data_IF_428912475663
#
_entry.id   IF_428912475663
#
_cell.length_a   1.000
_cell.length_b   1.000
_cell.length_c   1.000
_cell.angle_alpha   90.00
_cell.angle_beta   90.00
_cell.angle_gamma   90.00
#
_symmetry.space_group_name_H-M   'P 1'
#
loop_
_entity.id
_entity.type
_entity.pdbx_description
1 polymer ?
#
# COMPACT_ATOMS: atom_id res chain seq x y z
N UNK A 1 20.60 70.31 -12.54
CA UNK A 1 20.08 72.21 -12.35
C UNK A 1 18.41 72.72 -13.28
N UNK A 2 17.48 72.37 -13.43
CA UNK A 2 16.81 72.78 -14.60
C UNK A 2 16.17 74.13 -14.28
N UNK A 3 16.50 75.11 -14.74
CA UNK A 3 15.95 76.45 -15.07
C UNK A 3 14.26 76.34 -14.88
N UNK A 4 13.28 77.04 -14.37
CA UNK A 4 12.43 77.17 -14.03
C UNK A 4 11.62 77.93 -15.29
N UNK A 5 10.59 77.53 -15.55
CA UNK A 5 9.65 78.43 -16.67
C UNK A 5 9.76 79.72 -16.56
N UNK A 6 9.68 80.39 -15.32
CA UNK A 6 9.67 81.52 -15.14
C UNK A 6 11.03 82.40 -15.41
N UNK A 7 12.22 81.84 -15.40
CA UNK A 7 13.20 82.35 -15.68
C UNK A 7 13.83 82.50 -17.07
N UNK A 8 13.19 81.62 -18.08
CA UNK A 8 12.65 81.85 -19.32
C UNK A 8 12.12 82.74 -19.93
N UNK A 9 10.67 83.20 -18.90
CA UNK A 9 10.04 83.69 -19.97
C UNK A 9 10.98 85.84 -19.25
N UNK A 10 11.98 85.71 -18.00
CA UNK A 10 12.77 86.74 -17.50
C UNK A 10 13.44 87.41 -18.44
N UNK A 11 14.31 86.20 -19.19
CA UNK A 11 15.37 86.52 -20.05
C UNK A 11 14.81 86.93 -21.75
N UNK A 12 13.47 86.56 -21.95
CA UNK A 12 12.55 86.92 -22.85
C UNK A 12 11.95 88.42 -22.72
N UNK A 13 11.60 88.69 -21.79
CA UNK A 13 11.54 90.33 -21.39
C UNK A 13 12.71 90.84 -21.06
N UNK A 14 13.90 91.00 -20.97
CA UNK A 14 14.70 91.81 -20.58
C UNK A 14 15.46 91.67 -22.69
N UNK A 15 15.75 91.12 -23.28
CA UNK A 15 15.81 91.21 -24.72
C UNK A 15 15.08 92.37 -25.50
N UNK A 16 13.23 92.53 -24.98
CA UNK A 16 12.74 93.35 -25.83
C UNK A 16 12.84 94.97 -25.35
N UNK A 17 13.43 95.33 -23.85
CA UNK A 17 13.56 96.16 -23.40
C UNK A 17 14.88 97.14 -23.58
N UNK A 18 15.16 97.11 -24.17
CA UNK A 18 16.60 97.68 -25.09
C UNK A 18 16.49 98.82 -26.48
N UNK A 19 16.12 98.71 -26.82
CA UNK A 19 15.75 99.76 -28.58
C UNK A 19 15.07 100.80 -28.42
N UNK A 20 15.16 102.06 -27.32
CA UNK A 20 14.45 103.30 -28.32
C UNK A 20 15.13 103.19 -29.72
N UNK A 21 14.91 103.55 -30.25
CA UNK A 21 16.24 104.64 -31.65
C UNK A 21 15.48 103.85 -32.42
N UNK A 22 15.05 104.66 -33.66
CA UNK A 22 14.48 104.44 -34.97
C UNK A 22 13.26 103.79 -35.61
N UNK A 23 12.21 104.30 -36.10
CA UNK A 23 11.34 103.86 -36.82
C UNK A 23 11.49 103.69 -38.22
N UNK A 24 12.06 102.00 -38.36
CA UNK A 24 12.54 101.11 -39.52
C UNK A 24 11.01 100.34 -39.82
N UNK A 25 10.38 101.21 -40.55
CA UNK A 25 9.05 100.33 -40.85
C UNK A 25 9.55 98.80 -42.01
N UNK A 26 8.53 97.82 -41.71
CA UNK A 26 9.28 96.81 -42.25
C UNK A 26 9.62 96.01 -43.59
N UNK A 27 10.40 97.48 -44.09
CA UNK A 27 10.13 97.59 -45.81
C UNK A 27 11.91 97.16 -46.24
N UNK A 28 12.60 97.15 -45.66
CA UNK A 28 14.02 97.29 -46.18
C UNK A 28 15.01 95.99 -46.10
N UNK A 29 14.56 95.10 -45.09
CA UNK A 29 15.63 93.58 -45.46
C UNK A 29 14.55 92.15 -44.96
N UNK A 30 14.14 91.35 -46.44
CA UNK A 30 13.60 90.52 -46.13
C UNK A 30 14.31 89.61 -45.52
N UNK A 31 15.70 89.52 -45.93
CA UNK A 31 16.37 88.63 -44.99
C UNK A 31 16.90 87.90 -43.69
N UNK A 32 16.58 89.12 -42.68
CA UNK A 32 16.61 89.10 -41.27
C UNK A 32 15.16 88.66 -40.93
N UNK A 33 13.75 88.73 -41.23
CA UNK A 33 12.70 88.51 -40.95
C UNK A 33 12.52 86.72 -40.93
N UNK A 34 13.19 86.47 -42.33
CA UNK A 34 13.24 84.99 -42.20
C UNK A 34 13.98 84.13 -41.50
N UNK A 35 15.45 85.05 -41.12
CA UNK A 35 16.15 84.19 -40.51
C UNK A 35 15.68 84.27 -38.79
N UNK A 36 14.90 85.11 -38.11
CA UNK A 36 14.05 84.65 -37.19
C UNK A 36 12.54 84.13 -37.30
N UNK A 37 11.91 83.89 -38.11
CA UNK A 37 10.97 83.09 -38.75
C UNK A 37 11.49 81.36 -38.69
N UNK A 38 12.81 80.91 -38.97
CA UNK A 38 13.50 80.13 -39.33
C UNK A 38 14.04 79.56 -37.90
N UNK A 39 14.66 80.48 -36.57
CA UNK A 39 14.93 80.31 -35.34
C UNK A 39 13.96 80.06 -34.81
N UNK A 40 12.97 80.47 -34.81
CA UNK A 40 11.39 80.40 -33.86
C UNK A 40 10.54 78.69 -34.25
N UNK A 41 10.82 78.63 -35.34
CA UNK A 41 10.57 77.08 -36.04
C UNK A 41 11.77 76.41 -35.91
N UNK A 42 12.86 76.63 -35.22
CA UNK A 42 13.71 75.76 -35.11
C UNK A 42 13.56 75.17 -33.32
N UNK A 43 13.63 76.56 -32.65
CA UNK A 43 12.86 76.55 -31.46
C UNK A 43 11.53 75.60 -30.59
N UNK A 44 10.34 76.21 -31.63
CA UNK A 44 9.34 75.10 -31.50
C UNK A 44 9.50 73.77 -31.75
N UNK A 45 10.41 73.30 -32.53
CA UNK A 45 10.64 71.70 -33.23
C UNK A 45 11.37 71.37 -31.98
N UNK A 46 12.34 71.99 -31.45
CA UNK A 46 13.21 71.61 -29.86
C UNK A 46 12.49 71.25 -29.33
N UNK A 47 10.93 72.14 -28.71
CA UNK A 47 10.04 72.58 -27.91
C UNK A 47 9.38 70.78 -28.19
N UNK A 48 8.51 70.80 -28.47
CA UNK A 48 7.92 69.54 -29.56
C UNK A 48 8.65 68.38 -28.53
N UNK A 49 10.02 68.33 -29.39
CA UNK A 49 10.87 67.14 -28.91
C UNK A 49 11.09 66.70 -27.70
N UNK A 50 11.34 67.88 -26.87
CA UNK A 50 11.09 67.81 -25.39
C UNK A 50 10.09 67.13 -24.51
N UNK A 51 9.01 68.27 -25.34
CA UNK A 51 7.69 67.46 -24.83
C UNK A 51 7.16 66.35 -25.14
N UNK A 52 7.80 65.35 -26.17
CA UNK A 52 7.77 64.00 -26.18
C UNK A 52 8.88 63.41 -26.15
N UNK A 53 10.06 64.01 -25.53
CA UNK A 53 10.66 63.34 -24.57
C UNK A 53 10.13 62.96 -23.12
N UNK A 54 9.52 64.12 -22.75
CA UNK A 54 9.46 64.00 -21.47
C UNK A 54 8.05 62.92 -21.35
N UNK A 55 6.84 63.18 -22.10
CA UNK A 55 6.17 61.96 -22.09
C UNK A 55 6.37 60.75 -22.41
N UNK A 56 7.54 60.68 -23.01
CA UNK A 56 8.40 59.31 -22.84
C UNK A 56 8.83 58.56 -22.02
N UNK A 57 9.15 59.52 -21.33
CA UNK A 57 10.05 59.35 -19.84
C UNK A 57 8.86 58.97 -18.73
N UNK A 58 7.72 59.76 -18.68
CA UNK A 58 6.83 59.49 -18.03
C UNK A 58 6.34 57.85 -18.04
N UNK A 59 6.25 57.51 -19.27
CA UNK A 59 5.55 56.61 -19.95
C UNK A 59 6.07 55.36 -19.38
N UNK A 60 7.65 55.77 -19.57
CA UNK A 60 8.83 54.47 -19.10
C UNK A 60 8.82 54.52 -17.88
N UNK A 61 8.66 55.62 -16.94
CA UNK A 61 8.67 55.67 -15.48
C UNK A 61 7.36 54.51 -14.82
N UNK A 62 6.36 54.75 -15.45
CA UNK A 62 4.95 54.59 -14.96
C UNK A 62 5.04 52.42 -15.88
N UNK A 63 5.92 52.01 -16.63
CA UNK A 63 5.92 50.56 -17.04
C UNK A 63 7.29 50.09 -16.16
N UNK A 64 7.96 50.82 -15.56
CA UNK A 64 8.66 50.12 -14.27
C UNK A 64 8.10 49.98 -12.70
N UNK A 65 7.36 51.26 -12.88
CA UNK A 65 6.65 51.00 -12.00
C UNK A 65 5.83 49.89 -11.51
N UNK A 66 5.14 49.74 -12.49
CA UNK A 66 4.23 48.26 -12.91
C UNK A 66 4.95 47.35 -12.92
N UNK A 67 6.55 47.08 -13.35
CA UNK A 67 6.78 45.83 -13.70
C UNK A 67 7.50 45.55 -12.09
N UNK A 68 8.01 46.54 -11.66
CA UNK A 68 8.62 46.61 -9.87
C UNK A 68 7.70 45.60 -9.48
N UNK A 69 6.20 46.91 -9.21
CA UNK A 69 5.25 45.84 -8.83
C UNK A 69 4.72 44.23 -8.92
N UNK A 70 4.54 44.25 -10.18
CA UNK A 70 4.54 42.19 -10.62
C UNK A 70 5.90 42.12 -10.23
N UNK A 71 7.05 42.32 -10.24
CA UNK A 71 7.69 41.82 -9.74
C UNK A 71 7.58 41.37 -8.25
N UNK A 72 7.55 42.66 -7.38
CA UNK A 72 7.40 42.03 -6.19
C UNK A 72 6.14 41.32 -5.62
N UNK A 73 4.68 40.97 -6.30
CA UNK A 73 3.91 40.38 -6.36
C UNK A 73 4.62 38.72 -6.91
N UNK A 74 4.86 38.52 -7.22
CA UNK A 74 5.93 37.43 -7.48
C UNK A 74 6.57 36.94 -6.92
N UNK A 75 7.69 37.41 -6.58
CA UNK A 75 8.30 37.52 -5.34
C UNK A 75 7.64 36.74 -3.73
N UNK A 76 6.72 37.88 -3.73
CA UNK A 76 5.28 37.36 -2.67
C UNK A 76 4.73 35.87 -2.54
N UNK A 77 4.27 35.42 -4.27
CA UNK A 77 3.92 34.53 -4.10
C UNK A 77 5.00 33.07 -4.44
N UNK A 78 5.79 33.39 -4.59
CA UNK A 78 7.24 32.28 -4.51
C UNK A 78 7.84 31.80 -3.36
N UNK A 79 7.43 33.32 -2.18
CA UNK A 79 7.99 32.92 -1.34
C UNK A 79 6.91 32.21 -0.16
N UNK A 80 5.36 32.68 -0.46
CA UNK A 80 4.70 31.40 0.30
C UNK A 80 4.25 29.72 -0.91
N UNK A 81 4.69 29.68 -1.87
CA UNK A 81 5.15 28.19 -2.43
C UNK A 81 6.47 27.55 -1.99
N UNK A 82 7.30 27.90 -1.31
CA UNK A 82 8.38 27.91 -0.85
C UNK A 82 8.11 27.50 0.69
N UNK A 83 7.22 28.35 1.84
CA UNK A 83 6.65 27.81 3.14
C UNK A 83 5.71 26.47 2.66
N UNK A 84 4.64 26.65 2.07
CA UNK A 84 3.81 25.39 1.84
C UNK A 84 4.65 24.41 1.26
N UNK A 85 5.97 24.63 0.83
CA UNK A 85 6.27 22.94 0.12
C UNK A 85 7.22 22.29 1.38
N UNK A 86 7.74 23.30 2.20
CA UNK A 86 8.39 23.18 3.52
C UNK A 86 7.23 22.28 4.74
N UNK A 87 6.05 22.45 4.70
CA UNK A 87 5.47 22.67 5.41
C UNK A 87 4.75 21.12 4.58
N UNK A 88 4.75 20.59 3.41
CA UNK A 88 4.24 19.57 2.84
C UNK A 88 5.65 18.65 3.15
N UNK A 89 6.26 18.81 3.25
CA UNK A 89 7.87 17.87 3.63
C UNK A 89 7.57 17.35 4.77
N UNK A 90 7.12 18.31 5.80
CA UNK A 90 6.70 17.95 7.09
C UNK A 90 5.80 16.83 7.62
N UNK A 91 5.03 17.10 6.72
CA UNK A 91 3.65 16.18 6.75
C UNK A 91 3.95 15.08 6.16
N UNK A 92 4.21 15.05 5.03
CA UNK A 92 5.17 13.86 4.51
C UNK A 92 5.98 13.08 5.20
N UNK A 93 6.63 13.13 6.01
CA UNK A 93 7.67 12.53 6.96
C UNK A 93 6.59 12.12 8.02
N UNK A 94 5.31 13.39 8.17
CA UNK A 94 4.47 12.38 9.67
C UNK A 94 4.06 11.06 9.24
N UNK A 95 3.26 11.52 7.75
CA UNK A 95 3.03 10.75 7.19
C UNK A 95 3.25 8.96 7.07
N UNK A 96 4.63 9.13 6.69
CA UNK A 96 5.22 7.83 6.58
C UNK A 96 5.26 7.10 7.97
N UNK A 97 5.92 8.25 8.98
CA UNK A 97 5.98 7.52 10.59
C UNK A 97 4.61 7.13 10.57
N UNK A 98 3.71 7.47 10.77
CA UNK A 98 2.08 7.05 10.71
C UNK A 98 2.04 5.66 9.92
N UNK A 99 2.04 5.52 8.62
CA UNK A 99 2.23 4.37 7.88
C UNK A 99 2.99 3.23 8.22
N UNK A 100 3.95 3.63 9.01
CA UNK A 100 4.90 2.01 9.76
C UNK A 100 4.15 1.75 10.99
N UNK A 101 3.83 3.05 11.39
CA UNK A 101 3.03 2.75 12.78
C UNK A 101 2.17 1.87 12.51
N UNK A 102 1.10 2.04 11.71
CA UNK A 102 -0.29 1.40 11.27
C UNK A 102 0.42 -0.06 10.71
N UNK A 103 1.10 -0.50 9.74
CA UNK A 103 2.22 -1.28 9.39
C UNK A 103 2.24 -2.72 10.57
N UNK A 104 3.33 -1.87 11.40
CA UNK A 104 3.47 -2.67 12.78
C UNK A 104 2.59 -3.06 13.34
N UNK A 105 0.98 -2.55 13.73
CA UNK A 105 -0.07 -2.55 14.11
C UNK A 105 -0.66 -3.84 13.27
N UNK A 106 -1.18 -3.31 12.30
CA UNK A 106 -1.50 -4.71 11.07
C UNK A 106 -1.10 -5.81 11.69
N UNK A 107 0.20 -6.05 10.88
CA UNK A 107 1.21 -7.70 11.67
C UNK A 107 0.82 -8.32 12.86
N UNK A 108 0.86 -7.21 14.28
CA UNK A 108 0.82 -7.39 15.48
C UNK A 108 -0.79 -7.86 15.16
N UNK A 109 -1.46 -7.36 14.86
CA UNK A 109 -3.20 -7.86 14.82
C UNK A 109 -3.44 -9.32 14.32
N UNK A 110 -2.56 -9.72 12.62
CA UNK A 110 -2.90 -10.56 11.83
C UNK A 110 -2.19 -11.66 12.89
N UNK A 111 -1.00 -11.84 13.42
CA UNK A 111 -0.46 -12.74 14.40
C UNK A 111 -1.29 -12.94 15.68
N UNK A 112 -2.40 -12.12 15.94
CA UNK A 112 -3.22 -12.07 17.60
C UNK A 112 -3.67 -13.15 16.59
N UNK A 113 -4.75 -12.45 15.46
CA UNK A 113 -5.69 -13.33 14.72
C UNK A 113 -5.23 -15.03 14.73
N UNK A 114 -4.31 -15.26 14.02
CA UNK A 114 -3.61 -16.67 13.85
C UNK A 114 -3.50 -17.32 15.12
N UNK A 115 -3.21 -16.43 16.13
CA UNK A 115 -2.94 -17.25 17.65
C UNK A 115 -4.12 -17.59 18.16
N UNK A 116 -5.05 -16.94 18.06
CA UNK A 116 -6.64 -17.38 18.38
C UNK A 116 -7.00 -18.56 17.61
N UNK A 117 -6.83 -18.41 16.58
CA UNK A 117 -7.59 -19.79 15.19
C UNK A 117 -6.38 -20.61 15.58
N UNK A 118 -5.37 -20.99 16.35
CA UNK A 118 -4.45 -22.02 16.55
C UNK A 118 -4.99 -22.61 18.15
N UNK A 119 -5.59 -21.73 18.85
CA UNK A 119 -6.49 -21.94 20.39
C UNK A 119 -7.12 -22.32 20.24
N UNK A 120 -8.16 -22.40 19.00
CA UNK A 120 -9.29 -22.38 18.88
C UNK A 120 -9.71 -23.86 18.74
N UNK A 121 -8.75 -24.29 17.60
CA UNK A 121 -8.00 -25.48 16.91
C UNK A 121 -7.60 -26.19 18.06
N UNK A 122 -6.79 -25.79 18.98
CA UNK A 122 -6.83 -27.15 19.87
C UNK A 122 -7.44 -27.12 20.95
N UNK A 123 -8.29 -26.14 21.02
CA UNK A 123 -9.53 -26.93 22.29
C UNK A 123 -10.70 -27.34 21.67
N UNK A 124 -10.81 -27.22 20.38
CA UNK A 124 -11.67 -28.44 19.57
C UNK A 124 -11.03 -29.71 20.10
N UNK A 125 -9.68 -30.10 19.36
CA UNK A 125 -9.22 -31.21 19.40
C UNK A 125 -8.67 -31.41 20.74
N UNK A 126 -8.56 -30.91 21.83
CA UNK A 126 -8.34 -31.30 23.51
C UNK A 126 -10.12 -31.87 23.51
N UNK A 127 -11.61 -31.03 23.44
CA UNK A 127 -12.42 -31.15 23.79
C UNK A 127 -13.13 -32.52 23.02
N UNK A 128 -12.58 -32.90 22.05
CA UNK A 128 -12.79 -34.42 21.75
C UNK A 128 -11.93 -35.34 21.73
N UNK A 129 -10.84 -35.17 21.99
CA UNK A 129 -9.59 -36.33 22.79
C UNK A 129 -10.22 -37.47 23.69
N UNK A 130 -10.13 -38.11 23.65
CA UNK A 130 -10.21 -39.32 24.39
C UNK A 130 -9.54 -39.13 25.80
N UNK A 131 -10.54 -39.18 26.41
CA UNK A 131 -9.25 -39.29 28.38
C UNK A 131 -8.56 -40.62 28.42
N UNK A 132 -7.33 -40.97 29.11
CA UNK A 132 -6.39 -41.46 29.14
C UNK A 132 -6.91 -43.28 29.72
N UNK A 133 -8.21 -42.94 29.86
CA UNK A 133 -9.02 -43.93 30.39
C UNK A 133 -9.58 -44.87 29.51
N UNK A 134 -10.34 -43.63 28.45
CA UNK A 134 -11.38 -44.15 27.08
C UNK A 134 -10.18 -44.54 25.80
N UNK A 135 -9.21 -43.67 25.64
CA UNK A 135 -8.35 -44.09 24.78
C UNK A 135 -7.82 -45.74 24.89
N UNK A 136 -7.80 -45.97 23.37
CA UNK A 136 -7.10 -47.34 23.31
C UNK A 136 -5.90 -47.02 23.31
N UNK A 137 -4.85 -48.25 23.87
CA UNK A 137 -3.39 -48.42 24.13
C UNK A 137 -2.71 -48.07 23.13
N UNK A 138 -3.12 -48.88 21.87
CA UNK A 138 -2.38 -49.35 20.72
C UNK A 138 -3.42 -49.07 19.62
N UNK A 139 -3.67 -49.13 18.43
CA UNK A 139 -4.22 -48.94 17.28
C UNK A 139 -3.31 -50.14 16.38
N UNK A 140 -4.43 -50.23 14.91
CA UNK A 140 -4.08 -50.62 14.06
C UNK A 140 -4.29 -50.14 12.68
N UNK A 141 -3.65 -49.34 12.01
CA UNK A 141 -3.74 -48.86 10.83
C UNK A 141 -3.00 -49.45 10.01
N UNK A 142 -4.08 -49.12 8.52
CA UNK A 142 -3.84 -50.40 7.10
C UNK A 142 -3.09 -49.36 5.91
N UNK A 143 -2.27 -49.36 5.48
CA UNK A 143 -1.31 -49.00 4.29
C UNK A 143 -2.32 -50.09 3.22
N UNK A 144 -2.25 -48.71 2.14
CA UNK A 144 -2.59 -49.75 0.97
C UNK A 144 -2.48 -48.42 -0.48
N UNK A 145 -2.91 -48.99 -1.20
CA UNK A 145 -2.24 -48.03 -2.75
C UNK A 145 -2.59 -46.40 -2.77
N UNK A 146 -4.35 -46.06 -2.00
CA UNK A 146 -4.89 -44.96 -2.03
C UNK A 146 -3.92 -44.19 -1.29
N UNK A 147 -3.81 -44.52 0.25
CA UNK A 147 -3.11 -43.86 1.00
C UNK A 147 -2.08 -43.87 1.55
N UNK A 148 -0.85 -44.41 0.91
CA UNK A 148 0.66 -44.84 0.73
C UNK A 148 1.17 -43.49 1.07
N UNK A 149 0.94 -42.61 0.58
CA UNK A 149 1.97 -41.01 0.46
C UNK A 149 1.52 -40.51 2.53
N UNK A 150 0.02 -41.13 2.95
CA UNK A 150 -0.21 -40.47 4.13
C UNK A 150 -0.75 -41.78 4.67
N UNK A 151 0.23 -42.40 5.43
CA UNK A 151 -0.29 -43.66 6.19
C UNK A 151 -0.03 -42.96 7.42
N UNK A 152 1.20 -42.21 7.65
CA UNK A 152 1.80 -41.55 9.18
C UNK A 152 1.69 -40.79 9.36
N UNK A 153 1.58 -39.74 8.16
CA UNK A 153 1.31 -38.16 8.06
C UNK A 153 -0.23 -37.79 7.55
N UNK A 154 -1.00 -36.99 8.11
CA UNK A 154 -2.26 -36.61 7.82
C UNK A 154 -2.11 -35.91 6.64
N UNK A 155 -3.32 -35.87 5.47
CA UNK A 155 -3.22 -35.08 4.34
C UNK A 155 -3.45 -33.46 5.15
N UNK A 156 -3.73 -32.94 5.91
CA UNK A 156 -4.03 -31.42 6.52
C UNK A 156 -3.25 -31.57 7.64
N UNK A 157 -1.86 -30.84 7.92
CA UNK A 157 -0.60 -31.09 8.68
C UNK A 157 -1.28 -29.38 9.50
N UNK A 158 -2.01 -28.74 8.77
CA UNK A 158 -2.11 -27.19 9.82
C UNK A 158 -3.98 -26.94 9.76
N UNK A 159 -4.46 -27.55 10.22
CA UNK A 159 -6.09 -27.63 10.25
C UNK A 159 -6.08 -26.35 10.74
N UNK A 160 -7.23 -25.44 10.53
CA UNK A 160 -7.72 -24.86 10.99
C UNK A 160 -9.21 -24.40 11.10
N UNK A 161 -10.37 -24.43 12.40
CA UNK A 161 -10.61 -24.66 13.17
C UNK A 161 -11.27 -23.52 13.77
N UNK A 162 -12.56 -22.79 13.24
CA UNK A 162 -12.93 -21.33 14.12
C UNK A 162 -14.15 -21.65 14.62
N UNK A 163 -14.69 -23.00 14.46
CA UNK A 163 -16.27 -23.64 14.86
C UNK A 163 -16.48 -24.98 15.52
N UNK A 164 -17.19 -25.58 15.92
CA UNK A 164 -16.79 -26.91 16.14
C UNK A 164 -17.76 -27.52 15.32
N UNK A 165 -18.57 -27.40 14.79
CA UNK A 165 -19.15 -27.80 13.70
C UNK A 165 -18.43 -27.80 12.20
N UNK A 166 -17.15 -27.27 11.94
CA UNK A 166 -15.94 -27.31 11.07
C UNK A 166 -15.20 -28.50 11.90
N UNK A 167 -15.31 -28.99 12.71
CA UNK A 167 -14.28 -29.87 13.56
C UNK A 167 -14.99 -31.27 13.35
N UNK A 168 -15.99 -31.50 13.24
CA UNK A 168 -16.79 -32.48 13.66
C UNK A 168 -17.10 -32.84 11.70
N UNK A 169 -17.53 -31.52 11.06
CA UNK A 169 -16.88 -32.20 9.42
C UNK A 169 -16.12 -32.62 9.08
N UNK A 170 -14.79 -32.36 9.43
CA UNK A 170 -13.33 -32.85 9.15
C UNK A 170 -13.39 -34.43 10.22
N UNK A 171 -14.03 -34.42 10.73
CA UNK A 171 -14.16 -35.99 11.46
C UNK A 171 -14.79 -36.69 10.69
N UNK A 172 -15.73 -36.77 9.88
CA UNK A 172 -16.78 -37.07 9.00
C UNK A 172 -16.07 -37.43 7.53
N UNK A 173 -15.08 -36.08 7.21
CA UNK A 173 -14.63 -36.29 6.35
C UNK A 173 -13.75 -37.53 5.78
N UNK A 174 -12.85 -37.91 6.59
CA UNK A 174 -11.98 -39.14 6.77
C UNK A 174 -12.58 -40.52 5.46
N UNK A 175 -14.22 -40.83 6.12
CA UNK A 175 -15.09 -41.90 5.79
C UNK A 175 -14.95 -41.68 3.91
N UNK A 176 -14.56 -40.68 3.06
CA UNK A 176 -14.81 -40.36 1.75
C UNK A 176 -12.98 -40.53 1.55
N UNK A 177 -12.52 -41.22 1.95
CA UNK A 177 -10.91 -42.05 1.50
C UNK A 177 -10.60 -41.39 -0.18
N UNK A 178 -11.68 -42.21 -0.83
CA UNK A 178 -11.44 -41.50 -2.31
C UNK A 178 -11.40 -40.07 -2.74
N UNK A 179 -11.59 -39.42 -2.05
CA UNK A 179 -12.33 -38.55 -2.33
C UNK A 179 -10.98 -37.21 -2.59
N UNK A 180 -9.84 -37.90 -2.33
CA UNK A 180 -9.05 -36.45 -1.92
C UNK A 180 -9.02 -35.46 -1.13
N UNK A 181 -10.14 -35.56 -0.24
CA UNK A 181 -10.62 -34.16 0.58
C UNK A 181 -9.53 -34.34 1.85
N UNK A 182 -9.02 -32.94 1.84
CA UNK A 182 -7.98 -32.38 3.35
C UNK A 182 -8.62 -33.23 4.34
N UNK A 183 -8.18 -34.05 5.54
CA UNK A 183 -8.37 -34.48 6.93
C UNK A 183 -7.36 -34.73 7.27
N UNK A 184 -7.15 -34.10 8.93
CA UNK A 184 -6.29 -33.62 9.50
C UNK A 184 -6.32 -35.36 10.38
N UNK A 185 -6.84 -36.13 10.18
CA UNK A 185 -7.25 -37.01 10.92
C UNK A 185 -6.17 -38.66 10.23
N UNK A 186 -6.05 -39.75 10.84
CA UNK A 186 -5.94 -40.77 10.43
C UNK A 186 -6.26 -41.88 11.53
N UNK A 187 -7.41 -42.70 10.36
CA UNK A 187 -7.82 -43.67 11.12
C UNK A 187 -7.24 -45.09 11.42
N UNK A 188 -7.68 -45.51 12.21
CA UNK A 188 -6.72 -47.13 12.90
C UNK A 188 -8.41 -47.63 13.76
N UNK A 189 -7.99 -48.99 13.63
CA UNK A 189 -8.59 -50.10 14.53
C UNK A 189 -8.33 -50.50 15.52
N UNK A 190 -9.19 -50.52 16.44
CA UNK A 190 -9.06 -50.82 17.87
C UNK A 190 -8.41 -52.55 18.15
N UNK A 191 -8.78 -53.00 16.83
CA UNK A 191 -8.54 -54.52 16.90
C UNK A 191 -7.83 -54.96 15.70
N UNK A 192 -7.05 -55.97 15.46
CA UNK A 192 -6.17 -56.55 14.94
C UNK A 192 -7.10 -57.60 13.61
N UNK A 193 -7.82 -57.95 13.99
CA UNK A 193 -8.88 -58.77 13.76
C UNK A 193 -9.80 -57.96 12.39
N UNK A 194 -10.02 -56.86 13.06
CA UNK A 194 -11.03 -56.13 11.76
C UNK A 194 -10.17 -54.88 11.39
N UNK A 195 -8.73 -55.11 11.60
CA UNK A 195 -8.03 -54.54 10.22
C UNK A 195 -7.43 -55.74 9.15
N UNK A 196 -7.47 -56.58 9.86
CA UNK A 196 -7.07 -57.73 8.84
C UNK A 196 -8.24 -57.77 8.00
N UNK A 197 -9.02 -58.17 8.33
CA UNK A 197 -10.95 -58.18 7.61
C UNK A 197 -10.54 -56.76 6.82
N UNK A 198 -10.33 -55.85 6.88
CA UNK A 198 -10.06 -54.74 6.36
C UNK A 198 -9.24 -54.87 5.12
N UNK A 199 -7.79 -55.27 5.81
CA UNK A 199 -6.88 -56.02 4.30
C UNK A 199 -7.42 -57.03 3.57
N UNK A 200 -7.72 -58.14 3.77
CA UNK A 200 -8.11 -59.32 3.25
C UNK A 200 -9.47 -58.28 2.17
N UNK A 201 -10.21 -57.69 2.56
CA UNK A 201 -11.17 -56.75 1.76
C UNK A 201 -10.75 -56.31 0.57
N UNK A 202 -9.29 -55.35 1.16
CA UNK A 202 -9.10 -54.83 -0.31
C UNK A 202 -8.19 -55.49 -0.71
N UNK A 203 -7.63 -56.72 -0.50
CA UNK A 203 -7.16 -57.60 -1.62
C UNK A 203 -7.66 -58.24 -2.62
N UNK A 204 -8.76 -58.39 -1.79
CA UNK A 204 -9.61 -59.28 -2.41
C UNK A 204 -10.70 -58.63 -3.58
N UNK A 205 -11.20 -57.20 -3.73
CA UNK A 205 -12.28 -55.96 -4.28
C UNK A 205 -11.16 -55.11 -4.77
N UNK A 206 -10.03 -54.82 -4.63
CA UNK A 206 -9.38 -53.51 -5.39
C UNK A 206 -8.45 -54.01 -5.96
N UNK A 207 -7.29 -53.66 -6.38
CA UNK A 207 -6.05 -53.38 -7.31
C UNK A 207 -4.78 -53.29 -6.58
N UNK A 208 -4.70 -53.62 -4.83
CA UNK A 208 -4.20 -53.77 -4.24
C UNK A 208 -3.30 -54.90 -4.19
N UNK A 209 -2.19 -55.22 -4.69
CA UNK A 209 -1.58 -56.43 -4.24
C UNK A 209 -0.54 -56.81 -3.13
N UNK A 210 -0.18 -55.57 -2.37
CA UNK A 210 0.23 -55.70 -0.98
C UNK A 210 -0.36 -54.93 -0.11
N UNK A 211 -0.91 -54.98 1.21
CA UNK A 211 -1.20 -54.41 2.14
C UNK A 211 -0.75 -54.50 3.29
N UNK A 212 -0.16 -53.33 4.05
CA UNK A 212 0.56 -53.48 5.43
C UNK A 212 -0.40 -52.98 6.12
N UNK A 213 0.09 -53.86 7.49
CA UNK A 213 -0.60 -53.20 8.64
C UNK A 213 0.34 -52.34 10.13
N UNK A 214 0.09 -51.27 9.95
CA UNK A 214 0.87 -50.89 11.35
C UNK A 214 0.20 -51.18 12.81
N UNK A 215 1.01 -51.57 13.61
CA UNK A 215 0.67 -51.44 14.78
C UNK A 215 1.39 -50.32 15.60
N UNK A 216 0.38 -49.20 15.87
CA UNK A 216 0.86 -48.10 16.56
C UNK A 216 0.34 -48.03 17.90
N UNK A 217 1.41 -47.50 18.78
CA UNK A 217 1.28 -47.11 20.18
C UNK A 217 0.58 -45.61 19.65
N UNK A 218 -0.89 -45.44 21.19
CA UNK A 218 -1.03 -44.07 20.98
C UNK A 218 -0.66 -43.04 22.19
N UNK A 219 0.46 -43.86 22.69
CA UNK A 219 1.19 -42.38 23.64
C UNK A 219 1.68 -41.46 22.86
N UNK A 220 1.38 -40.44 24.02
CA UNK A 220 1.28 -38.93 23.68
C UNK A 220 0.29 -38.55 22.24
N UNK A 221 -0.23 -39.23 21.92
CA UNK A 221 -1.32 -39.11 20.70
C UNK A 221 -2.49 -38.91 20.71
N UNK A 222 -2.86 -38.11 20.56
CA UNK A 222 -4.82 -36.79 20.57
C UNK A 222 -5.16 -38.16 19.66
N UNK A 223 -6.22 -38.94 20.35
CA UNK A 223 -7.06 -39.74 19.65
C UNK A 223 -8.11 -39.86 19.82
N UNK A 224 -8.98 -39.42 18.88
CA UNK A 224 -10.86 -39.65 19.00
C UNK A 224 -11.29 -40.76 18.60
N UNK A 225 -12.83 -40.68 18.89
CA UNK A 225 -13.62 -41.88 18.46
C UNK A 225 -14.18 -41.40 17.13
N UNK A 226 -14.04 -42.24 16.01
CA UNK A 226 -14.69 -41.99 14.88
C UNK A 226 -16.00 -42.26 15.08
N UNK A 227 -16.67 -41.46 13.79
CA UNK A 227 -18.33 -41.30 13.84
C UNK A 227 -18.50 -43.13 13.26
N UNK A 228 -19.54 -43.89 14.07
CA UNK A 228 -19.53 -45.20 13.81
C UNK A 228 -20.38 -45.25 12.16
N UNK A 229 -19.78 -46.15 11.15
CA UNK A 229 -20.27 -45.79 10.03
C UNK A 229 -20.82 -47.71 10.25
N UNK A 230 -22.26 -47.41 9.93
CA UNK A 230 -22.52 -49.07 10.26
C UNK A 230 -22.58 -49.57 11.48
N UNK A 231 -22.60 -51.20 11.47
CA UNK A 231 -22.21 -51.58 12.65
C UNK A 231 -20.49 -51.44 13.35
N UNK A 232 -20.09 -51.18 12.65
CA UNK A 232 -18.71 -50.79 12.94
C UNK A 232 -18.09 -49.63 13.69
N UNK A 233 -17.96 -50.04 15.35
CA UNK A 233 -18.19 -49.26 16.38
C UNK A 233 -15.92 -49.40 16.78
N UNK A 234 -15.23 -49.88 15.83
CA UNK A 234 -13.82 -50.00 15.74
C UNK A 234 -12.82 -49.14 15.97
N UNK A 235 -13.31 -48.06 14.98
CA UNK A 235 -12.35 -46.75 14.60
C UNK A 235 -12.33 -45.96 15.36
N UNK A 236 -10.96 -45.21 15.20
CA UNK A 236 -10.84 -44.29 15.99
C UNK A 236 -9.60 -43.76 15.02
N UNK A 237 -9.58 -42.28 15.45
CA UNK A 237 -8.66 -41.35 14.57
C UNK A 237 -7.74 -40.68 15.18
N UNK A 238 -6.25 -40.86 14.97
CA UNK A 238 -5.33 -39.87 15.29
C UNK A 238 -4.99 -38.63 14.63
N UNK A 239 -4.79 -37.53 15.58
CA UNK A 239 -4.80 -36.46 14.70
C UNK A 239 -3.35 -36.25 14.96
N UNK A 240 -3.23 -35.50 13.45
CA UNK A 240 -2.36 -34.98 12.53
C UNK A 240 -1.39 -36.11 11.99
N UNK A 241 -0.06 -37.07 12.81
CA UNK A 241 1.11 -37.53 12.51
C UNK A 241 1.10 -38.81 13.34
N UNK A 242 1.39 -40.09 13.43
CA UNK A 242 2.09 -41.40 13.85
C UNK A 242 3.40 -40.91 13.86
N UNK A 243 4.23 -40.39 15.12
CA UNK A 243 5.96 -40.63 15.02
C UNK A 243 6.32 -42.00 15.15
N UNK A 244 7.25 -42.00 14.32
CA UNK A 244 7.94 -43.65 14.11
C UNK A 244 8.63 -43.97 15.48
N UNK A 245 8.97 -43.54 16.32
CA UNK A 245 8.36 -44.10 17.89
C UNK A 245 7.47 -44.55 18.54
N UNK A 246 6.37 -44.47 17.42
CA UNK A 246 5.55 -44.98 18.13
C UNK A 246 4.60 -45.98 16.91
N UNK A 247 5.31 -46.35 16.06
CA UNK A 247 5.39 -47.61 15.34
C UNK A 247 6.24 -48.74 16.18
N UNK A 248 5.31 -49.72 16.50
CA UNK A 248 5.35 -51.03 17.44
C UNK A 248 6.09 -52.65 16.06
N UNK A 249 5.23 -52.25 15.43
CA UNK A 249 5.32 -53.02 14.63
C UNK A 249 4.58 -53.24 13.10
N UNK A 250 5.11 -54.26 12.20
CA UNK A 250 4.43 -53.54 10.67
C UNK A 250 4.53 -55.37 10.26
N UNK A 251 3.05 -55.89 9.64
CA UNK A 251 2.89 -56.95 9.39
C UNK A 251 2.28 -56.23 7.26
N UNK A 252 2.72 -57.56 6.80
CA UNK A 252 2.42 -57.26 5.31
C UNK A 252 1.57 -58.75 5.06
N UNK A 253 0.76 -58.10 4.34
CA UNK A 253 -0.81 -58.89 3.65
C UNK A 253 -0.54 -59.28 2.45
N UNK A 254 -0.06 -59.93 0.90
CA UNK A 254 0.15 -60.22 -0.12
C UNK A 254 -0.88 -61.01 -1.11
N UNK A 255 -1.51 -60.89 -1.55
CA UNK A 255 -2.37 -61.38 -2.52
C UNK A 255 -1.24 -63.19 -2.71
#
# INVERSE_FOLDING_TARGET
MERTQEELVALFEAHNLGSDDAQATPTDHPDCVLDHARTIQQLKARLEQGEERAHQADRAKLEFEARAEAAEKKAKAHAKRAERAEEAEDRAEEAEERAEKAKKRAEKAEKARDDAIAQLTLRAVNKYSLTPKQKPKMLWRVEYSQNRRHVLKARCQQPVFKTDGEFEDAKNSYKTWASRVKTPFLAGFNSEKAAGGWANWLLENTTDLEVKIYRVSTNKQKVLKAKPYCNYDNEFLIYLEIPDENILETKIYKY
#
